data_IF_897075422093
#
_entry.id   IF_897075422093
#
_cell.length_a   1.000
_cell.length_b   1.000
_cell.length_c   1.000
_cell.angle_alpha   90.00
_cell.angle_beta   90.00
_cell.angle_gamma   90.00
#
_symmetry.space_group_name_H-M   'P 1'
#
loop_
_entity.id
_entity.type
_entity.pdbx_description
1 polymer ?
#
# COMPACT_ATOMS: atom_id res chain seq x y z
N UNK A 1 -117.28 91.56 122.20
CA UNK A 1 -118.23 90.45 121.61
C UNK A 1 -117.95 88.98 121.78
N UNK A 2 -117.66 88.70 123.00
CA UNK A 2 -118.99 87.06 123.19
C UNK A 2 -118.07 86.14 122.20
N UNK A 3 -117.82 85.11 123.50
CA UNK A 3 -117.20 83.98 122.88
C UNK A 3 -119.09 83.15 122.39
N UNK A 4 -119.11 82.73 121.59
CA UNK A 4 -120.52 81.87 121.55
C UNK A 4 -120.57 80.23 122.28
N UNK A 5 -121.76 80.47 122.84
CA UNK A 5 -121.79 79.32 123.45
C UNK A 5 -121.20 77.72 122.50
N UNK A 6 -121.54 77.02 123.38
CA UNK A 6 -120.85 75.35 122.16
C UNK A 6 -123.01 75.36 122.12
N UNK A 7 -123.63 75.02 120.67
CA UNK A 7 -124.23 74.71 120.56
C UNK A 7 -124.49 73.20 120.56
N UNK A 8 -125.79 72.89 120.95
CA UNK A 8 -125.76 71.00 121.46
C UNK A 8 -126.28 70.42 120.24
N UNK A 9 -124.81 69.93 119.76
CA UNK A 9 -125.06 68.34 118.87
C UNK A 9 -125.97 67.58 119.25
N UNK A 10 -127.24 67.17 118.41
CA UNK A 10 -127.93 65.88 118.89
C UNK A 10 -126.97 64.86 118.42
N UNK A 11 -127.61 64.15 119.59
CA UNK A 11 -127.30 62.52 119.53
C UNK A 11 -127.14 62.22 118.18
N UNK A 12 -127.68 62.31 117.12
CA UNK A 12 -127.66 61.81 115.84
C UNK A 12 -126.65 61.99 114.84
N UNK A 13 -126.18 63.31 115.03
CA UNK A 13 -124.93 64.16 114.57
C UNK A 13 -123.29 63.42 115.22
N UNK A 14 -124.01 63.12 116.22
CA UNK A 14 -122.31 62.04 116.88
C UNK A 14 -122.03 61.04 116.62
N UNK A 15 -123.18 60.13 116.14
CA UNK A 15 -123.39 59.18 116.09
C UNK A 15 -122.98 58.90 114.19
N UNK A 16 -123.56 59.71 113.57
CA UNK A 16 -123.10 59.76 112.33
C UNK A 16 -121.23 60.20 112.21
N UNK A 17 -120.66 61.16 112.77
CA UNK A 17 -119.50 61.50 113.01
C UNK A 17 -118.26 60.20 113.30
N UNK A 18 -119.06 59.69 114.33
CA UNK A 18 -118.27 58.43 114.76
C UNK A 18 -118.16 57.24 113.45
N UNK A 19 -119.38 56.51 113.32
CA UNK A 19 -119.75 55.80 111.67
C UNK A 19 -118.48 56.53 110.98
N UNK A 20 -118.73 58.18 110.49
CA UNK A 20 -117.70 58.36 110.02
C UNK A 20 -115.91 57.92 110.00
N UNK A 21 -115.90 58.21 111.36
CA UNK A 21 -114.34 58.03 112.30
C UNK A 21 -114.24 56.44 112.04
N UNK A 22 -115.33 55.84 112.26
CA UNK A 22 -114.74 54.31 112.33
C UNK A 22 -114.63 53.40 110.39
N UNK A 23 -115.31 53.99 109.63
CA UNK A 23 -114.97 54.21 108.28
C UNK A 23 -113.82 54.57 107.80
N UNK A 24 -113.21 55.70 108.27
CA UNK A 24 -112.26 56.39 107.84
C UNK A 24 -111.08 55.69 108.44
N UNK A 25 -111.09 55.34 109.87
CA UNK A 25 -110.36 54.15 110.17
C UNK A 25 -110.12 52.44 109.57
N UNK A 26 -111.42 52.18 109.07
CA UNK A 26 -110.80 51.00 108.69
C UNK A 26 -110.31 51.37 106.94
N UNK A 27 -110.88 52.85 106.49
CA UNK A 27 -110.13 52.79 104.69
C UNK A 27 -108.52 53.30 105.41
N UNK A 28 -108.42 53.77 106.49
CA UNK A 28 -107.31 54.25 106.97
C UNK A 28 -106.05 52.77 107.34
N UNK A 29 -106.18 52.04 107.55
CA UNK A 29 -105.76 50.75 108.18
C UNK A 29 -105.73 50.01 106.73
N UNK A 30 -107.02 49.77 105.64
CA UNK A 30 -106.64 49.58 104.28
C UNK A 30 -105.59 49.67 103.42
N UNK A 31 -105.30 51.11 103.64
CA UNK A 31 -104.67 51.96 102.71
C UNK A 31 -103.09 51.95 103.34
N UNK A 32 -102.96 52.05 104.70
CA UNK A 32 -101.85 51.14 105.49
C UNK A 32 -101.35 50.15 104.82
N UNK A 33 -102.21 48.91 104.87
CA UNK A 33 -102.01 47.79 104.23
C UNK A 33 -101.94 47.79 102.99
N UNK A 34 -102.15 48.26 102.14
CA UNK A 34 -102.26 48.36 100.84
C UNK A 34 -100.64 49.11 100.42
N UNK A 35 -100.59 50.06 101.47
CA UNK A 35 -98.94 51.17 101.25
C UNK A 35 -98.20 50.34 101.75
N UNK A 36 -97.89 48.92 102.26
CA UNK A 36 -97.12 48.32 102.90
C UNK A 36 -96.72 46.97 102.09
N UNK A 37 -97.75 46.60 101.28
CA UNK A 37 -98.09 45.78 100.26
C UNK A 37 -97.35 46.16 98.49
N UNK A 38 -97.63 47.44 98.36
CA UNK A 38 -96.81 48.05 97.42
C UNK A 38 -95.49 48.73 97.53
N UNK A 39 -95.07 49.04 98.89
CA UNK A 39 -93.80 49.58 99.63
C UNK A 39 -92.69 47.69 99.21
N UNK A 40 -93.12 46.69 99.33
CA UNK A 40 -92.64 45.22 99.40
C UNK A 40 -92.74 44.64 97.87
N UNK A 41 -93.68 45.02 97.08
CA UNK A 41 -93.89 44.86 95.43
C UNK A 41 -92.60 46.16 95.27
N UNK A 42 -92.86 47.18 95.36
CA UNK A 42 -91.50 48.37 94.61
C UNK A 42 -90.42 47.87 95.39
N UNK A 43 -89.47 47.47 95.98
CA UNK A 43 -88.53 46.98 96.53
C UNK A 43 -88.18 45.12 95.87
N UNK A 44 -88.87 44.81 95.87
CA UNK A 44 -88.76 43.62 95.02
C UNK A 44 -88.56 43.77 93.72
N UNK A 45 -89.11 44.50 92.80
CA UNK A 45 -89.16 44.97 91.31
C UNK A 45 -87.96 45.41 91.14
N UNK A 46 -87.51 46.30 92.49
CA UNK A 46 -86.19 46.91 92.17
C UNK A 46 -85.15 46.48 92.39
N UNK A 47 -85.21 45.02 93.31
CA UNK A 47 -84.43 43.75 92.79
C UNK A 47 -84.20 42.99 91.65
N UNK A 48 -85.52 42.82 91.53
CA UNK A 48 -85.38 41.97 89.95
C UNK A 48 -84.60 42.53 89.01
N UNK A 49 -85.14 44.33 89.14
CA UNK A 49 -84.75 45.37 87.92
C UNK A 49 -82.68 45.12 87.99
N UNK A 50 -82.33 45.59 89.43
CA UNK A 50 -81.28 45.44 89.39
C UNK A 50 -80.20 44.10 89.19
N UNK A 51 -80.94 43.08 89.15
CA UNK A 51 -80.52 41.37 89.02
C UNK A 51 -80.43 41.56 87.68
N UNK A 52 -81.38 42.26 86.82
CA UNK A 52 -81.69 42.25 85.33
C UNK A 52 -80.38 43.14 84.39
N UNK A 53 -80.86 44.09 85.04
CA UNK A 53 -79.01 45.01 84.49
C UNK A 53 -77.98 44.43 85.06
N UNK A 54 -77.67 43.52 85.66
CA UNK A 54 -76.50 42.85 85.99
C UNK A 54 -76.46 41.76 85.04
N UNK A 55 -77.22 41.24 84.76
CA UNK A 55 -77.96 39.67 84.10
C UNK A 55 -77.22 40.81 82.06
N UNK A 56 -78.00 42.04 81.73
CA UNK A 56 -77.34 42.72 80.72
C UNK A 56 -76.39 43.11 80.21
N UNK A 57 -75.83 43.69 81.71
CA UNK A 57 -74.28 44.32 81.32
C UNK A 57 -73.40 42.91 81.31
N UNK A 58 -73.68 41.95 81.71
CA UNK A 58 -72.90 39.96 81.44
C UNK A 58 -73.10 40.01 80.36
N UNK A 59 -74.14 39.75 79.60
CA UNK A 59 -74.57 39.51 78.44
C UNK A 59 -73.90 40.49 77.39
N UNK A 60 -73.50 42.04 77.80
CA UNK A 60 -73.21 43.05 76.51
C UNK A 60 -71.60 42.66 76.62
N UNK A 61 -71.16 42.61 77.73
CA UNK A 61 -69.65 42.13 77.88
C UNK A 61 -69.00 40.46 76.93
N UNK A 62 -69.97 39.68 77.12
CA UNK A 62 -70.20 38.33 76.02
C UNK A 62 -70.59 38.45 74.78
N UNK A 63 -71.15 39.51 74.75
CA UNK A 63 -71.48 39.95 73.17
C UNK A 63 -69.84 40.78 72.34
N UNK A 64 -69.67 41.39 73.04
CA UNK A 64 -68.76 41.65 72.38
C UNK A 64 -67.52 41.37 72.59
N UNK A 65 -66.66 40.47 73.33
CA UNK A 65 -65.96 39.35 73.19
C UNK A 65 -65.98 38.28 72.32
N UNK A 66 -67.91 38.08 72.17
CA UNK A 66 -68.05 37.36 70.64
C UNK A 66 -67.16 37.69 69.27
N UNK A 67 -67.61 39.26 69.44
CA UNK A 67 -67.78 40.12 68.56
C UNK A 67 -65.95 40.19 67.84
N UNK A 68 -65.49 40.50 69.04
CA UNK A 68 -63.88 40.57 68.65
C UNK A 68 -63.72 39.45 68.09
N UNK A 69 -63.72 38.03 68.67
CA UNK A 69 -63.07 36.96 68.65
C UNK A 69 -63.63 36.48 66.85
N UNK A 70 -64.90 36.78 66.87
CA UNK A 70 -65.33 36.78 65.25
C UNK A 70 -64.35 37.83 64.24
N UNK A 71 -63.85 38.68 64.55
CA UNK A 71 -63.14 39.49 63.72
C UNK A 71 -61.80 39.07 63.72
N UNK A 72 -60.90 38.38 64.84
CA UNK A 72 -60.06 37.40 64.82
C UNK A 72 -59.77 36.77 63.76
N UNK A 73 -61.23 35.69 64.18
CA UNK A 73 -61.32 34.40 63.19
C UNK A 73 -61.32 34.61 62.07
N UNK A 74 -62.01 35.88 61.84
CA UNK A 74 -61.90 36.48 60.21
C UNK A 74 -60.81 37.03 59.79
N UNK A 75 -60.06 37.52 60.12
CA UNK A 75 -58.20 38.06 59.90
C UNK A 75 -57.32 36.90 59.33
N UNK A 76 -57.59 35.98 60.62
CA UNK A 76 -56.87 34.43 60.62
C UNK A 76 -57.25 33.83 59.51
N UNK A 77 -58.88 33.55 59.08
CA UNK A 77 -59.12 32.89 57.74
C UNK A 77 -58.70 33.74 56.42
N UNK A 78 -58.73 35.09 56.20
CA UNK A 78 -57.96 35.43 55.46
C UNK A 78 -56.42 35.53 55.34
N UNK A 79 -55.81 35.61 56.28
CA UNK A 79 -54.63 35.06 56.20
C UNK A 79 -54.34 33.89 55.63
N UNK A 80 -55.13 33.09 55.92
CA UNK A 80 -54.89 31.56 55.43
C UNK A 80 -55.03 31.38 54.52
N UNK A 81 -55.99 32.25 53.47
CA UNK A 81 -56.53 31.91 52.25
C UNK A 81 -55.90 33.05 51.25
N UNK A 82 -55.32 33.75 52.05
CA UNK A 82 -53.77 34.29 51.20
C UNK A 82 -52.49 33.70 50.80
N UNK A 83 -51.97 33.25 51.60
CA UNK A 83 -51.22 31.94 52.06
C UNK A 83 -51.23 30.74 51.18
N UNK A 84 -52.53 30.30 50.49
CA UNK A 84 -52.83 28.94 49.96
C UNK A 84 -52.65 29.63 48.61
N UNK A 85 -53.42 30.63 48.44
CA UNK A 85 -53.21 31.40 46.91
C UNK A 85 -51.87 31.85 46.36
N UNK A 86 -50.78 31.96 47.72
CA UNK A 86 -49.41 32.44 47.22
C UNK A 86 -48.71 30.77 47.26
N UNK A 87 -49.56 29.55 47.18
CA UNK A 87 -48.80 28.16 47.29
C UNK A 87 -49.30 28.00 46.44
N UNK A 88 -50.15 27.96 45.65
CA UNK A 88 -50.60 27.78 43.85
C UNK A 88 -50.10 28.12 43.07
N UNK A 89 -49.71 29.73 43.14
CA UNK A 89 -49.10 30.49 42.64
C UNK A 89 -47.04 29.37 42.87
N UNK A 90 -46.76 29.70 43.69
CA UNK A 90 -45.21 29.14 43.05
C UNK A 90 -45.61 27.42 43.11
N UNK A 91 -46.51 26.73 43.18
CA UNK A 91 -46.83 25.02 43.37
C UNK A 91 -46.97 25.77 41.67
N UNK A 92 -47.77 26.30 40.79
CA UNK A 92 -47.61 26.22 39.56
C UNK A 92 -46.71 26.29 38.66
N UNK A 93 -45.76 27.68 39.18
CA UNK A 93 -44.45 28.27 38.60
C UNK A 93 -43.50 27.42 38.76
N UNK A 94 -43.32 26.15 40.41
CA UNK A 94 -41.96 24.93 40.28
C UNK A 94 -42.58 24.19 39.09
N UNK A 95 -43.92 23.75 38.15
CA UNK A 95 -44.59 22.63 37.70
C UNK A 95 -44.23 23.73 36.15
N UNK A 96 -44.20 24.26 36.20
CA UNK A 96 -43.67 25.03 34.45
C UNK A 96 -41.97 24.85 34.46
N UNK A 97 -41.25 25.38 35.53
CA UNK A 97 -39.93 25.26 35.68
C UNK A 97 -39.54 23.63 35.63
N UNK A 98 -40.19 22.76 35.79
CA UNK A 98 -39.88 21.62 35.68
C UNK A 98 -40.19 21.18 34.82
N UNK A 99 -41.31 21.29 33.50
CA UNK A 99 -41.74 21.14 32.22
C UNK A 99 -40.65 21.85 31.72
N UNK A 100 -39.83 23.05 31.89
CA UNK A 100 -38.59 23.52 31.03
C UNK A 100 -37.53 22.62 30.95
N UNK A 101 -37.20 22.60 32.32
CA UNK A 101 -35.69 21.53 32.44
C UNK A 101 -36.13 20.22 32.28
N UNK A 102 -37.00 19.80 32.38
CA UNK A 102 -37.40 18.50 31.30
C UNK A 102 -37.25 18.56 29.65
N UNK A 103 -37.63 19.81 29.06
CA UNK A 103 -37.01 20.16 27.61
C UNK A 103 -35.80 20.25 27.40
N UNK A 104 -35.37 21.00 27.87
CA UNK A 104 -33.89 21.10 28.19
C UNK A 104 -32.90 19.63 28.56
N UNK A 105 -33.25 19.19 29.47
CA UNK A 105 -32.98 17.60 29.56
C UNK A 105 -32.68 16.83 28.46
N UNK A 106 -34.05 16.49 27.79
CA UNK A 106 -34.21 15.70 26.78
C UNK A 106 -33.67 16.54 25.16
N UNK A 107 -33.63 17.88 25.11
CA UNK A 107 -32.48 18.46 24.23
C UNK A 107 -30.75 17.67 24.34
N UNK A 108 -30.61 17.88 25.65
CA UNK A 108 -29.07 17.59 25.75
C UNK A 108 -28.91 16.29 25.53
N UNK A 109 -29.57 15.89 25.94
CA UNK A 109 -29.40 14.05 26.03
C UNK A 109 -29.62 13.80 24.49
N UNK A 110 -30.56 14.50 23.94
CA UNK A 110 -30.44 14.26 21.89
C UNK A 110 -28.98 14.57 21.36
N UNK A 111 -28.28 15.60 21.88
CA UNK A 111 -27.25 16.32 21.36
C UNK A 111 -26.14 15.31 21.50
N UNK A 112 -25.90 14.68 23.10
CA UNK A 112 -24.93 13.78 23.57
C UNK A 112 -25.24 12.48 22.69
N UNK A 113 -26.18 12.10 22.56
CA UNK A 113 -26.37 10.83 21.73
C UNK A 113 -25.84 11.02 20.24
N UNK A 114 -26.50 12.44 19.27
CA UNK A 114 -25.81 12.56 17.87
C UNK A 114 -24.36 12.95 18.29
N UNK A 115 -24.24 13.21 18.48
CA UNK A 115 -22.34 13.84 19.17
C UNK A 115 -21.70 12.64 19.45
N UNK A 116 -22.34 11.62 20.23
CA UNK A 116 -21.78 10.42 20.71
C UNK A 116 -21.44 9.67 19.23
N UNK A 117 -22.58 9.54 18.70
CA UNK A 117 -22.68 8.79 17.44
C UNK A 117 -21.58 8.67 16.05
N UNK A 118 -21.82 10.45 16.24
CA UNK A 118 -20.58 11.10 15.10
C UNK A 118 -19.07 11.02 15.76
N UNK A 119 -19.07 10.96 16.59
CA UNK A 119 -17.76 10.69 17.27
C UNK A 119 -17.12 8.75 16.88
N UNK A 120 -17.73 8.03 17.51
CA UNK A 120 -17.65 6.62 17.20
C UNK A 120 -17.62 6.53 15.23
N UNK A 121 -18.53 6.74 14.82
CA UNK A 121 -18.38 6.67 13.00
C UNK A 121 -16.80 7.40 12.77
N UNK A 122 -16.44 8.52 13.33
CA UNK A 122 -14.73 8.85 13.34
C UNK A 122 -13.76 8.18 13.82
N UNK A 123 -14.41 7.85 15.01
CA UNK A 123 -12.82 7.03 15.55
C UNK A 123 -12.86 5.67 14.66
N UNK A 124 -13.73 4.51 14.16
CA UNK A 124 -13.94 3.93 13.10
C UNK A 124 -13.32 4.16 12.03
N UNK A 125 -13.37 5.17 11.53
CA UNK A 125 -13.29 6.01 10.21
C UNK A 125 -11.46 6.06 10.19
N UNK A 126 -11.37 6.75 11.13
CA UNK A 126 -9.20 7.00 11.31
C UNK A 126 -8.98 5.82 11.68
N UNK A 127 -9.58 4.65 12.30
CA UNK A 127 -9.29 3.07 12.51
C UNK A 127 -8.78 2.51 11.28
N UNK A 128 -9.71 2.60 10.26
CA UNK A 128 -9.44 1.47 8.88
C UNK A 128 -8.67 2.96 8.59
N UNK A 129 -8.33 3.85 7.87
CA UNK A 129 -7.16 4.41 7.80
C UNK A 129 -5.76 4.26 8.31
N UNK A 130 -5.41 4.17 9.83
CA UNK A 130 -4.77 3.71 10.16
C UNK A 130 -3.78 2.31 9.90
N UNK A 131 -4.95 1.65 10.00
CA UNK A 131 -4.76 -0.14 9.56
C UNK A 131 -4.04 -0.18 7.76
N UNK A 132 -4.62 0.61 7.31
CA UNK A 132 -4.25 0.70 5.93
C UNK A 132 -3.12 1.45 6.04
N UNK A 133 -2.78 2.40 6.31
CA UNK A 133 -1.46 3.30 6.69
C UNK A 133 -0.47 2.22 6.88
N UNK A 134 -0.61 1.50 8.46
CA UNK A 134 0.38 0.24 8.39
C UNK A 134 0.34 -0.73 7.55
N UNK A 135 -0.23 -1.07 6.43
CA UNK A 135 -0.26 -2.21 5.61
C UNK A 135 0.57 -1.44 4.82
N UNK A 136 0.58 -0.46 4.53
CA UNK A 136 1.09 0.43 3.10
C UNK A 136 3.11 0.25 3.67
N UNK A 137 2.96 1.24 5.37
CA UNK A 137 4.34 1.33 5.27
C UNK A 137 4.65 -0.11 5.62
N UNK A 138 4.47 -1.51 6.52
CA UNK A 138 4.90 -2.57 5.97
C UNK A 138 5.64 -3.26 4.86
N UNK A 139 4.46 -2.86 3.66
CA UNK A 139 5.01 -3.51 2.50
C UNK A 139 6.06 -2.44 1.75
N UNK A 140 6.07 -1.63 1.99
CA UNK A 140 7.07 -0.47 1.78
C UNK A 140 8.47 -1.19 2.52
N UNK A 141 8.52 -1.59 3.73
CA UNK A 141 9.47 -1.54 4.49
C UNK A 141 10.30 -3.06 3.92
N UNK A 142 9.62 -4.15 3.78
CA UNK A 142 9.84 -5.34 2.67
C UNK A 142 10.33 -4.72 1.57
N UNK A 143 9.74 -3.96 0.65
CA UNK A 143 10.39 -3.74 -0.77
C UNK A 143 11.33 -2.96 -0.66
N UNK A 144 11.84 -2.22 0.67
CA UNK A 144 13.41 -2.22 0.70
C UNK A 144 14.24 -3.05 1.17
N UNK A 145 13.68 -3.98 2.10
CA UNK A 145 14.67 -5.53 2.43
C UNK A 145 15.31 -5.68 1.12
N UNK A 146 13.76 -6.23 0.30
CA UNK A 146 14.40 -6.90 -1.03
C UNK A 146 14.98 -6.10 -1.91
N UNK A 147 15.08 -4.69 -2.06
CA UNK A 147 15.51 -3.98 -2.61
C UNK A 147 16.97 -4.28 -2.18
N UNK A 148 17.64 -3.94 -0.83
CA UNK A 148 18.79 -3.85 0.24
C UNK A 148 19.64 -5.36 -0.17
N UNK A 149 18.96 -6.51 -0.19
CA UNK A 149 19.21 -7.87 -0.71
C UNK A 149 19.81 -7.77 -1.95
N UNK A 150 19.06 -7.44 -2.79
CA UNK A 150 19.53 -7.52 -4.78
C UNK A 150 20.82 -6.44 -4.91
N UNK A 151 20.86 -5.21 -4.23
CA UNK A 151 21.89 -4.45 -3.98
C UNK A 151 23.24 -5.16 -3.38
N UNK A 152 22.96 -6.11 -2.43
CA UNK A 152 24.06 -6.35 -1.70
C UNK A 152 24.74 -7.57 -2.48
N UNK A 153 23.42 -8.33 -3.32
CA UNK A 153 24.13 -9.37 -4.56
C UNK A 153 24.68 -9.09 -5.51
N UNK A 154 24.64 -7.91 -5.80
CA UNK A 154 24.87 -7.43 -7.18
C UNK A 154 26.22 -7.18 -7.71
N UNK A 155 27.27 -6.41 -6.70
CA UNK A 155 28.60 -6.49 -6.78
C UNK A 155 29.32 -8.15 -7.12
N UNK A 156 28.75 -8.65 -6.39
CA UNK A 156 29.52 -10.00 -5.94
C UNK A 156 28.81 -10.50 -7.59
N UNK A 157 27.62 -10.72 -7.95
CA UNK A 157 27.86 -11.04 -9.54
C UNK A 157 28.54 -10.55 -10.67
N UNK A 158 28.76 -8.75 -10.57
CA UNK A 158 29.48 -8.46 -11.13
C UNK A 158 30.76 -8.64 -11.49
N UNK A 159 31.69 -8.83 -10.00
CA UNK A 159 32.30 -9.03 -9.94
C UNK A 159 32.88 -10.74 -10.85
N UNK A 160 31.98 -11.56 -10.84
CA UNK A 160 31.90 -13.06 -11.16
C UNK A 160 31.69 -12.39 -12.57
N UNK A 161 30.69 -11.64 -13.18
CA UNK A 161 30.71 -11.95 -14.43
C UNK A 161 32.05 -11.21 -15.47
N UNK A 162 32.66 -9.82 -14.51
CA UNK A 162 34.46 -9.57 -14.83
C UNK A 162 35.55 -11.02 -15.19
N UNK A 163 35.46 -11.71 -14.19
CA UNK A 163 36.14 -12.29 -13.66
C UNK A 163 36.23 -13.64 -15.04
N UNK A 164 35.03 -14.04 -15.61
CA UNK A 164 34.44 -14.84 -16.50
C UNK A 164 35.00 -14.09 -17.70
N UNK A 165 34.49 -12.78 -18.32
CA UNK A 165 34.78 -11.81 -19.50
C UNK A 165 36.40 -11.83 -19.54
N UNK A 166 37.11 -11.74 -18.20
CA UNK A 166 38.32 -11.54 -18.45
C UNK A 166 39.27 -13.24 -19.17
N UNK A 167 38.46 -14.31 -18.25
CA UNK A 167 38.84 -15.52 -18.62
C UNK A 167 38.76 -16.02 -20.34
N UNK A 168 37.79 -15.63 -20.72
CA UNK A 168 37.42 -15.97 -22.42
C UNK A 168 38.02 -15.02 -23.10
N UNK A 169 38.73 -13.32 -22.98
CA UNK A 169 38.96 -13.14 -23.20
C UNK A 169 41.15 -13.62 -23.08
N UNK A 170 41.34 -13.96 -22.21
CA UNK A 170 42.81 -15.11 -22.43
C UNK A 170 42.43 -16.31 -22.98
N UNK A 171 41.19 -16.89 -23.26
CA UNK A 171 41.01 -17.98 -24.23
C UNK A 171 41.16 -17.57 -25.46
N UNK A 172 40.66 -16.68 -25.74
CA UNK A 172 40.89 -16.35 -26.99
C UNK A 172 41.97 -15.55 -27.48
N UNK A 173 42.56 -14.97 -26.67
CA UNK A 173 44.23 -14.37 -27.37
C UNK A 173 45.24 -15.92 -27.68
N UNK A 174 44.62 -16.96 -26.45
CA UNK A 174 45.24 -18.19 -26.57
C UNK A 174 45.29 -18.79 -27.77
N UNK A 175 44.12 -18.79 -27.98
CA UNK A 175 43.58 -19.14 -29.28
C UNK A 175 43.87 -18.65 -30.41
N UNK A 176 44.14 -17.53 -30.78
CA UNK A 176 44.85 -16.57 -31.72
C UNK A 176 46.22 -16.72 -31.62
N UNK A 177 46.99 -16.76 -30.79
CA UNK A 177 48.32 -17.31 -31.12
C UNK A 177 48.70 -18.56 -31.89
N UNK A 178 47.89 -19.58 -31.19
CA UNK A 178 47.95 -20.97 -31.81
C UNK A 178 47.11 -21.08 -33.52
N UNK A 179 46.64 -19.95 -33.62
CA UNK A 179 45.79 -20.00 -35.46
C UNK A 179 46.77 -19.14 -35.86
N UNK A 180 47.85 -18.13 -35.67
CA UNK A 180 49.04 -17.34 -35.95
C UNK A 180 50.25 -18.33 -35.82
N UNK A 181 50.24 -19.28 -35.11
CA UNK A 181 51.68 -20.25 -35.20
C UNK A 181 51.05 -21.16 -36.62
N UNK A 182 50.18 -21.55 -36.66
CA UNK A 182 49.95 -22.76 -37.52
C UNK A 182 49.78 -22.15 -38.75
N UNK A 183 49.15 -20.59 -39.15
CA UNK A 183 49.62 -20.04 -40.37
C UNK A 183 50.66 -20.15 -40.64
N UNK A 184 51.69 -19.84 -39.83
CA UNK A 184 53.40 -19.32 -39.97
C UNK A 184 53.57 -20.95 -40.41
N UNK A 185 53.62 -22.04 -39.95
CA UNK A 185 53.40 -23.68 -39.78
C UNK A 185 53.60 -23.44 -41.50
N UNK A 186 51.58 -23.35 -41.80
CA UNK A 186 51.36 -23.80 -43.03
C UNK A 186 52.30 -22.85 -44.11
N UNK A 187 52.79 -21.92 -44.06
CA UNK A 187 53.40 -20.66 -44.48
C UNK A 187 54.36 -21.59 -44.93
N UNK A 188 55.13 -21.85 -44.06
CA UNK A 188 56.73 -22.96 -44.04
C UNK A 188 56.34 -23.80 -44.81
N UNK A 189 55.20 -25.17 -44.67
CA UNK A 189 54.96 -26.16 -45.49
C UNK A 189 55.06 -25.79 -46.97
N UNK A 190 54.45 -24.46 -47.16
CA UNK A 190 53.80 -24.80 -48.91
C UNK A 190 55.04 -24.13 -49.12
N UNK A 191 56.39 -23.33 -48.22
CA UNK A 191 57.34 -22.93 -49.14
C UNK A 191 58.03 -24.20 -49.44
N UNK A 192 58.12 -24.88 -48.68
CA UNK A 192 58.56 -26.69 -48.86
C UNK A 192 58.41 -27.12 -49.71
N UNK A 193 56.60 -27.03 -50.52
CA UNK A 193 56.12 -27.68 -51.04
C UNK A 193 56.52 -27.22 -52.64
N UNK A 194 56.77 -25.53 -52.19
CA UNK A 194 57.09 -25.00 -53.99
C UNK A 194 58.77 -25.18 -54.31
N UNK A 195 59.59 -25.84 -53.14
CA UNK A 195 61.03 -26.00 -53.39
C UNK A 195 60.86 -27.51 -53.75
N UNK A 196 60.10 -28.57 -53.46
CA UNK A 196 60.03 -29.88 -53.72
C UNK A 196 59.92 -30.31 -55.22
N UNK A 197 58.84 -28.92 -55.55
CA UNK A 197 58.35 -29.01 -56.98
C UNK A 197 59.47 -28.65 -58.01
N UNK A 198 59.64 -27.22 -57.32
CA UNK A 198 60.79 -26.86 -58.43
C UNK A 198 61.73 -28.34 -58.97
N UNK A 199 62.72 -28.81 -57.35
CA UNK A 199 63.32 -29.76 -57.32
C UNK A 199 62.51 -30.93 -58.38
N UNK A 200 61.11 -31.50 -58.57
CA UNK A 200 60.70 -32.12 -59.41
C UNK A 200 60.82 -32.32 -60.86
N UNK A 201 60.71 -30.73 -60.84
CA UNK A 201 60.63 -29.87 -62.28
C UNK A 201 61.64 -30.03 -63.20
N UNK A 202 62.87 -29.48 -62.56
CA UNK A 202 64.23 -29.99 -62.59
C UNK A 202 64.85 -31.26 -63.05
N UNK A 203 64.09 -32.06 -61.87
CA UNK A 203 64.81 -33.41 -62.32
C UNK A 203 64.30 -34.03 -63.71
N UNK A 204 62.77 -34.09 -64.44
CA UNK A 204 62.05 -34.31 -65.41
C UNK A 204 62.61 -33.19 -66.53
N UNK A 205 63.22 -32.24 -66.40
CA UNK A 205 64.14 -31.66 -67.93
C UNK A 205 65.41 -32.38 -67.99
N UNK A 206 66.23 -32.76 -66.40
CA UNK A 206 66.88 -33.50 -66.83
C UNK A 206 67.32 -35.06 -67.54
N UNK A 207 66.06 -35.69 -67.03
CA UNK A 207 65.53 -36.84 -67.68
C UNK A 207 64.81 -36.72 -68.61
N UNK A 208 64.62 -35.62 -69.79
CA UNK A 208 63.90 -35.62 -70.72
C UNK A 208 65.62 -34.97 -71.65
N UNK A 209 66.23 -34.47 -71.14
CA UNK A 209 67.62 -33.86 -72.07
C UNK A 209 67.95 -35.01 -71.91
N UNK A 210 68.47 -35.95 -71.07
CA UNK A 210 69.00 -37.03 -70.84
C UNK A 210 68.43 -38.42 -71.83
N UNK A 211 67.27 -38.31 -72.25
CA UNK A 211 66.42 -39.19 -73.06
C UNK A 211 66.16 -38.68 -74.48
N UNK A 212 66.29 -37.13 -74.99
CA UNK A 212 67.42 -36.83 -75.96
C UNK A 212 68.60 -36.96 -76.76
N UNK A 213 69.28 -37.38 -75.65
CA UNK A 213 70.73 -37.41 -75.75
C UNK A 213 71.35 -38.92 -76.38
N UNK A 214 70.30 -40.25 -75.94
CA UNK A 214 70.21 -41.23 -75.89
C UNK A 214 69.44 -41.31 -77.24
N UNK A 215 68.45 -40.66 -77.76
CA UNK A 215 67.62 -41.24 -79.20
C UNK A 215 68.94 -40.25 -80.14
N UNK A 216 69.59 -39.66 -79.69
CA UNK A 216 70.66 -38.58 -80.48
C UNK A 216 71.95 -39.68 -80.93
N UNK A 217 72.38 -40.41 -80.09
CA UNK A 217 72.83 -41.37 -79.84
C UNK A 217 72.86 -42.46 -80.51
N UNK A 218 71.54 -42.87 -80.39
CA UNK A 218 71.11 -44.49 -81.02
C UNK A 218 70.69 -43.64 -82.28
N UNK A 219 70.54 -42.57 -82.95
CA UNK A 219 70.37 -41.96 -84.29
C UNK A 219 71.94 -42.25 -84.81
N UNK A 220 72.92 -41.23 -84.30
CA UNK A 220 74.52 -41.08 -84.48
C UNK A 220 75.39 -42.81 -84.91
N UNK A 221 74.63 -43.87 -83.82
CA UNK A 221 75.26 -44.86 -83.76
C UNK A 221 74.66 -45.99 -84.97
N UNK A 222 73.09 -45.40 -84.80
CA UNK A 222 72.12 -46.16 -86.60
C UNK A 222 72.63 -45.36 -87.70
N UNK A 223 73.43 -43.97 -87.75
CA UNK A 223 74.20 -43.74 -89.26
C UNK A 223 75.46 -44.32 -89.26
N UNK A 224 76.54 -44.62 -88.20
CA UNK A 224 77.93 -45.23 -88.37
C UNK A 224 77.67 -47.15 -88.34
N UNK A 225 76.78 -47.72 -88.22
CA UNK A 225 76.33 -48.99 -88.35
C UNK A 225 76.15 -48.73 -90.07
N UNK A 226 75.40 -48.14 -90.57
CA UNK A 226 74.43 -48.21 -92.07
C UNK A 226 76.00 -47.45 -92.98
N UNK A 227 76.52 -47.10 -92.67
CA UNK A 227 78.13 -46.06 -92.92
C UNK A 227 78.82 -47.74 -92.85
N UNK A 228 79.32 -47.91 -91.72
CA UNK A 228 80.06 -49.64 -92.04
C UNK A 228 79.50 -50.14 -92.73
N UNK A 229 77.95 -50.68 -93.18
CA UNK A 229 77.38 -51.72 -93.39
C UNK A 229 77.83 -51.61 -95.10
N UNK A 230 77.48 -50.46 -95.43
CA UNK A 230 77.84 -49.42 -97.27
C UNK A 230 79.53 -49.84 -97.25
N UNK A 231 80.01 -49.16 -96.57
CA UNK A 231 81.36 -49.66 -96.99
C UNK A 231 82.00 -51.40 -96.89
N UNK A 232 81.48 -52.01 -96.51
CA UNK A 232 81.91 -53.47 -96.29
C UNK A 232 80.78 -54.30 -97.46
N UNK A 233 79.50 -53.87 -98.17
CA UNK A 233 78.75 -54.11 -99.13
C UNK A 233 80.12 -53.45 -100.30
N UNK A 234 79.37 -52.34 -100.37
CA UNK A 234 80.17 -51.07 -101.67
C UNK A 234 81.73 -51.52 -101.95
N UNK A 235 82.39 -51.23 -101.28
CA UNK A 235 83.96 -50.93 -101.08
C UNK A 235 84.41 -52.29 -102.07
N UNK A 236 83.91 -53.68 -101.16
CA UNK A 236 84.90 -54.93 -102.20
C UNK A 236 84.35 -54.72 -103.56
N UNK A 237 83.19 -54.31 -104.01
CA UNK A 237 82.44 -54.09 -105.49
C UNK A 237 83.50 -53.45 -106.37
N UNK A 238 83.85 -52.53 -105.63
CA UNK A 238 84.87 -50.97 -106.38
C UNK A 238 86.24 -51.57 -106.46
N UNK A 239 86.50 -52.37 -105.64
CA UNK A 239 87.64 -53.35 -105.54
C UNK A 239 87.89 -53.61 -106.56
N UNK A 240 87.04 -54.84 -106.37
CA UNK A 240 86.86 -56.21 -108.07
C UNK A 240 86.88 -55.25 -109.18
N UNK A 241 85.96 -54.16 -109.30
CA UNK A 241 85.98 -53.28 -110.59
C UNK A 241 87.27 -52.77 -111.10
N UNK A 242 87.88 -52.02 -109.76
CA UNK A 242 89.44 -51.54 -109.95
C UNK A 242 90.32 -52.88 -110.44
N UNK A 243 90.04 -53.62 -109.66
CA UNK A 243 91.28 -54.55 -109.89
C UNK A 243 90.65 -55.44 -111.19
N UNK A 244 89.55 -55.65 -111.79
CA UNK A 244 89.29 -56.71 -113.06
C UNK A 244 90.10 -55.76 -114.67
N UNK A 245 90.26 -54.26 -114.09
CA UNK A 245 90.69 -53.31 -115.29
C UNK A 245 92.27 -53.40 -115.14
N UNK A 246 93.02 -54.09 -113.74
CA UNK A 246 94.30 -53.62 -114.44
C UNK A 246 94.74 -55.08 -115.47
N UNK A 247 95.71 -54.60 -116.35
CA UNK A 247 96.63 -55.26 -117.18
C UNK A 247 97.89 -55.07 -116.39
N UNK A 248 98.20 -56.53 -116.39
CA UNK A 248 100.01 -56.87 -115.88
C UNK A 248 100.89 -56.58 -116.44
N UNK A 249 100.49 -55.57 -117.65
CA UNK A 249 102.02 -55.14 -118.58
C UNK A 249 101.73 -53.93 -118.79
N UNK A 250 100.77 -53.33 -118.04
CA UNK A 250 100.13 -51.60 -118.25
C UNK A 250 99.98 -50.53 -117.32
N UNK A 251 99.84 -51.83 -116.52
CA UNK A 251 99.36 -51.00 -114.82
C UNK A 251 100.62 -50.27 -114.32
N UNK A 252 101.04 -49.28 -113.34
CA UNK A 252 101.94 -49.01 -112.80
C UNK A 252 102.22 -50.05 -111.44
N UNK A 253 103.07 -50.35 -110.98
CA UNK A 253 103.29 -51.14 -110.30
C UNK A 253 102.79 -50.74 -108.55
N UNK A 254 103.18 -49.03 -108.09
CA UNK A 254 102.30 -48.23 -107.16
C UNK A 254 100.99 -48.39 -107.10
N UNK A 255 100.50 -48.59 -108.32
CA UNK A 255 99.02 -48.60 -108.40
C UNK A 255 98.37 -49.63 -107.83
N UNK A 256 98.91 -50.87 -108.36
CA UNK A 256 98.49 -52.44 -108.38
C UNK A 256 99.18 -52.28 -106.50
N UNK A 257 99.89 -52.40 -105.79
CA UNK A 257 100.46 -52.34 -104.37
C UNK A 257 99.29 -51.17 -103.49
N UNK A 258 98.31 -49.85 -104.11
CA UNK A 258 97.62 -49.30 -103.37
C UNK A 258 96.87 -50.25 -103.32
N UNK A 259 95.88 -50.32 -105.15
CA UNK A 259 94.38 -51.53 -104.65
C UNK A 259 94.46 -52.75 -103.53
N UNK A 260 96.44 -53.33 -103.79
CA UNK A 260 96.60 -54.60 -103.36
C UNK A 260 96.18 -54.49 -101.49
N UNK A 261 97.30 -52.77 -101.20
CA UNK A 261 96.95 -52.61 -99.43
C UNK A 261 95.55 -52.16 -99.32
N UNK A 262 94.73 -51.42 -100.75
CA UNK A 262 93.23 -51.38 -100.04
C UNK A 262 92.72 -52.60 -100.05
N UNK A 263 93.20 -54.00 -100.44
CA UNK A 263 92.18 -54.61 -100.41
C UNK A 263 92.30 -55.92 -99.09
N UNK A 264 93.50 -55.22 -98.44
CA UNK A 264 94.46 -55.86 -96.72
C UNK A 264 93.57 -54.52 -96.02
N UNK A 265 93.61 -53.37 -96.33
CA UNK A 265 92.92 -53.12 -95.02
C UNK A 265 91.16 -52.86 -95.27
N UNK A 266 90.14 -53.57 -96.16
CA UNK A 266 89.03 -53.93 -96.69
C UNK A 266 89.23 -55.20 -95.94
N UNK A 267 89.63 -56.54 -95.62
CA UNK A 267 89.60 -57.36 -94.71
C UNK A 267 89.63 -57.15 -93.67
N UNK A 268 91.03 -56.01 -93.22
CA UNK A 268 90.80 -56.15 -91.32
C UNK A 268 89.76 -54.93 -91.17
N UNK A 269 89.03 -54.47 -91.66
CA UNK A 269 87.89 -53.93 -91.57
C UNK A 269 86.48 -54.14 -91.58
N UNK A 270 86.69 -55.37 -92.74
CA UNK A 270 85.09 -56.67 -92.48
C UNK A 270 85.66 -57.27 -91.23
N UNK A 271 86.67 -58.04 -90.92
CA UNK A 271 86.89 -58.68 -89.80
C UNK A 271 86.57 -58.05 -88.75
N UNK A 272 86.90 -56.97 -88.32
CA UNK A 272 86.73 -55.82 -87.35
C UNK A 272 85.02 -55.58 -86.93
N UNK A 273 84.23 -55.51 -87.80
CA UNK A 273 82.85 -55.33 -88.11
C UNK A 273 82.48 -56.80 -87.91
N UNK A 274 82.89 -57.60 -88.22
CA UNK A 274 82.22 -59.21 -88.22
C UNK A 274 82.88 -59.70 -86.19
N UNK A 275 83.74 -59.25 -86.04
CA UNK A 275 84.01 -59.37 -84.25
C UNK A 275 83.14 -58.88 -83.64
N UNK A 276 82.95 -57.11 -83.71
CA UNK A 276 81.74 -56.36 -82.87
C UNK A 276 80.67 -56.83 -83.25
N UNK A 277 80.26 -57.42 -84.14
CA UNK A 277 78.39 -58.34 -84.36
C UNK A 277 78.41 -59.90 -83.93
N UNK A 278 79.81 -60.08 -83.35
CA UNK A 278 79.74 -61.74 -82.59
C UNK A 278 79.87 -60.73 -80.86
N UNK A 279 79.42 -60.03 -80.84
CA UNK A 279 80.14 -59.25 -79.19
C UNK A 279 79.16 -58.54 -79.26
N UNK A 280 77.94 -58.27 -79.33
CA UNK A 280 76.65 -58.10 -78.78
C UNK A 280 76.02 -59.11 -78.01
N UNK A 281 75.77 -58.96 -76.54
CA UNK A 281 74.90 -59.87 -75.45
C UNK A 281 73.54 -59.86 -76.23
#
# INVERSE_FOLDING_TARGET
>A
PSLPKPTPISNEEVDKLKATIDRLEKEKEGLELTLQNVSYERNELKFRLNEKTKQFDKSKEAFKAEKEKKEAVSDCLAGATNKIEECKIQLNQAWKEIGDWKKLWDLTLKQHRETKEGLEIRISDLTSMLQESQALATRERDLREDAERILRRFPQDWKGLHEELRSLRESERRQKRRCEALENRNQQLEGQLHHLQDLANQDQATMQELHQEVINWKTDFSNLAGFATKVVRGAPRLHREAYAVMLPNNTPAAVFNFVEACEIILKQFKASVDAARNLEP
#
